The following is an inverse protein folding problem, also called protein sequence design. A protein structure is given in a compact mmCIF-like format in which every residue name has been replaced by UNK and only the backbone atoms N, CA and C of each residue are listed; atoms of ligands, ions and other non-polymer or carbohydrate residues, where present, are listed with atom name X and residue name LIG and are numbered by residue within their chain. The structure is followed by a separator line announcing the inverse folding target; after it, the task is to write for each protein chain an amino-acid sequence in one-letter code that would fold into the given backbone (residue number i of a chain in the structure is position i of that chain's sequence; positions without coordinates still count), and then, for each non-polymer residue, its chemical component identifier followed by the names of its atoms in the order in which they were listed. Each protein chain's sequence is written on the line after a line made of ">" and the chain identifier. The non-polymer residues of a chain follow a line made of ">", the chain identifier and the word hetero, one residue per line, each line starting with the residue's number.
data_IF_143365598446
#
_entry.id   IF_143365598446
#
_cell.length_a   1.000
_cell.length_b   1.000
_cell.length_c   1.000
_cell.angle_alpha   90.00
_cell.angle_beta   90.00
_cell.angle_gamma   90.00
#
_symmetry.space_group_name_H-M   'P 1'
#
loop_
_entity.id
_entity.type
_entity.pdbx_description
1 polymer ?
#
# COMPACT_ATOMS: atom_id res chain seq x y z
N UNK A 1 -4.73 13.76 -2.97
CA UNK A 1 -3.63 13.49 -1.98
C UNK A 1 -2.70 14.12 -0.93
N UNK A 2 -2.50 13.45 -0.02
CA UNK A 2 -1.71 13.80 1.27
C UNK A 2 -0.43 13.63 1.48
N UNK A 3 0.97 13.85 2.36
CA UNK A 3 1.57 13.24 2.79
C UNK A 3 1.09 12.92 4.36
N UNK A 4 1.49 11.64 4.63
CA UNK A 4 1.65 11.18 6.32
C UNK A 4 2.65 10.41 6.70
N UNK A 5 2.94 11.21 7.58
CA UNK A 5 4.73 10.95 8.27
C UNK A 5 4.35 9.99 9.42
N UNK A 6 5.00 9.15 9.65
CA UNK A 6 5.26 7.86 10.97
C UNK A 6 5.46 8.60 11.68
N UNK A 7 6.28 7.67 12.75
CA UNK A 7 7.03 7.93 13.90
C UNK A 7 8.37 7.63 13.97
N UNK A 8 9.29 8.43 14.25
CA UNK A 8 10.47 8.91 13.68
C UNK A 8 11.66 7.52 14.45
N UNK A 9 10.80 6.69 15.56
CA UNK A 9 11.34 5.31 16.26
C UNK A 9 10.78 4.23 15.13
N UNK A 10 9.70 4.49 14.43
CA UNK A 10 9.48 3.13 13.62
C UNK A 10 9.89 3.09 12.50
N UNK A 11 8.79 3.95 11.36
CA UNK A 11 10.12 3.95 9.64
C UNK A 11 10.13 4.85 9.31
N UNK A 12 10.01 6.20 10.15
CA UNK A 12 10.53 7.67 9.92
C UNK A 12 10.59 7.67 8.62
N UNK A 13 9.22 7.29 7.67
CA UNK A 13 8.74 7.23 6.37
C UNK A 13 8.17 8.57 6.08
N UNK A 14 7.79 9.19 4.68
CA UNK A 14 6.75 10.20 4.77
C UNK A 14 5.82 9.88 3.18
N UNK A 15 4.49 8.84 3.73
CA UNK A 15 3.69 8.23 2.33
C UNK A 15 3.11 9.38 2.06
N UNK A 16 2.87 9.07 0.27
CA UNK A 16 1.77 10.06 -0.55
C UNK A 16 0.67 8.80 -0.30
N UNK A 17 -0.46 9.55 0.11
CA UNK A 17 -2.16 8.73 0.50
C UNK A 17 -3.16 9.25 -0.39
N UNK A 18 -3.40 8.94 -1.35
CA UNK A 18 -4.97 9.11 -1.94
C UNK A 18 -6.01 8.25 -1.54
N UNK A 19 -7.20 8.71 -1.21
CA UNK A 19 -8.50 8.16 -1.72
C UNK A 19 -8.52 6.60 -2.67
N UNK A 20 -8.50 5.73 -2.79
CA UNK A 20 -8.14 4.69 -3.66
C UNK A 20 -9.48 5.29 -5.35
N UNK A 21 -10.66 5.33 -4.47
CA UNK A 21 -11.66 5.79 -5.40
C UNK A 21 -11.75 7.05 -6.45
N UNK A 22 -10.86 8.19 -5.62
CA UNK A 22 -10.94 8.97 -6.20
C UNK A 22 -9.11 9.15 -6.66
N UNK A 23 -8.18 7.91 -7.03
CA UNK A 23 -7.04 8.16 -7.31
C UNK A 23 -6.99 7.71 -9.17
N UNK A 24 -6.16 9.51 -9.50
CA UNK A 24 -6.23 9.38 -10.98
C UNK A 24 -5.14 8.85 -11.69
N UNK A 25 -4.89 8.33 -12.92
CA UNK A 25 -3.47 8.34 -13.61
C UNK A 25 -2.74 9.30 -13.03
N UNK A 26 -2.59 10.63 -12.90
CA UNK A 26 -1.46 11.36 -12.85
C UNK A 26 -1.30 11.79 -11.08
N UNK A 27 -1.72 11.20 -10.26
CA UNK A 27 -1.92 10.70 -8.67
C UNK A 27 -0.51 9.88 -8.79
N UNK A 28 -0.81 8.85 -9.50
CA UNK A 28 0.11 7.68 -9.64
C UNK A 28 1.09 7.84 -10.26
N UNK A 29 1.06 8.61 -12.02
CA UNK A 29 2.10 8.77 -12.01
C UNK A 29 3.26 9.43 -11.47
N UNK A 30 3.08 10.62 -10.41
CA UNK A 30 3.20 11.50 -9.39
C UNK A 30 4.05 10.57 -8.48
N UNK A 31 3.44 10.03 -7.99
CA UNK A 31 3.58 8.83 -6.68
C UNK A 31 4.61 8.14 -7.41
N UNK A 32 4.92 7.23 -8.70
CA UNK A 32 6.20 6.52 -9.32
C UNK A 32 6.96 6.95 -9.22
N UNK A 33 6.84 8.46 -9.74
CA UNK A 33 8.20 9.61 -10.03
C UNK A 33 8.93 9.88 -9.05
N UNK A 34 7.84 10.68 -7.76
CA UNK A 34 8.58 11.18 -7.05
C UNK A 34 8.65 10.20 -5.74
N UNK A 35 7.85 9.85 -5.19
CA UNK A 35 7.79 8.43 -4.08
C UNK A 35 8.77 7.99 -4.44
N UNK A 36 9.23 7.05 -5.72
CA UNK A 36 10.20 5.98 -5.81
C UNK A 36 10.04 4.60 -5.20
N UNK A 37 8.58 4.39 -4.75
CA UNK A 37 8.62 2.91 -4.40
C UNK A 37 7.61 2.17 -5.01
N UNK A 38 7.11 1.16 -4.25
CA UNK A 38 5.69 0.28 -4.51
C UNK A 38 4.44 0.85 -4.62
N UNK A 39 3.14 0.69 -5.16
CA UNK A 39 2.27 1.16 -4.97
C UNK A 39 1.47 0.09 -4.28
N UNK A 40 0.73 0.45 -3.34
CA UNK A 40 0.28 -0.34 -2.19
C UNK A 40 -1.56 0.12 -1.93
N UNK A 41 -2.44 -0.25 -2.12
CA UNK A 41 -3.87 -0.18 -2.04
C UNK A 41 -4.08 -0.94 -0.44
N UNK A 42 -4.47 -0.10 0.68
CA UNK A 42 -4.54 -1.00 2.07
C UNK A 42 -6.37 -0.79 1.74
N UNK A 43 -6.53 -2.09 2.13
CA UNK A 43 -7.97 -2.92 2.23
C UNK A 43 -8.07 -3.02 3.15
N UNK A 44 -9.02 -3.09 4.11
CA UNK A 44 -9.86 -4.14 5.13
C UNK A 44 -9.99 -5.42 4.86
N UNK A 45 -9.60 -6.27 5.99
CA UNK A 45 -9.68 -7.55 6.28
C UNK A 45 -11.01 -7.95 4.92
N UNK A 46 -12.27 -7.60 5.20
CA UNK A 46 -13.53 -7.91 4.86
C UNK A 46 -13.00 -8.22 3.13
N UNK A 47 -12.97 -6.94 2.74
CA UNK A 47 -12.41 -6.85 1.31
C UNK A 47 -11.12 -8.13 0.83
N UNK A 48 -10.19 -8.15 1.62
CA UNK A 48 -9.49 -8.90 1.55
C UNK A 48 -9.90 -10.65 0.96
N UNK A 49 -11.02 -10.69 2.33
CA UNK A 49 -11.58 -12.08 2.28
C UNK A 49 -12.89 -12.04 0.59
N UNK A 50 -13.43 -10.85 0.63
CA UNK A 50 -14.54 -10.90 -0.56
C UNK A 50 -13.51 -11.26 -1.85
N UNK A 51 -12.51 -10.91 -1.73
CA UNK A 51 -11.50 -10.47 -3.09
C UNK A 51 -10.51 -11.74 -3.29
N UNK A 52 -10.60 -12.08 -2.00
CA UNK A 52 -9.72 -14.15 -2.41
C UNK A 52 -8.38 -13.84 -1.81
N UNK A 53 -7.86 -12.20 -1.47
CA UNK A 53 -6.25 -12.38 -1.49
C UNK A 53 -5.42 -12.55 -0.32
N UNK A 54 -5.08 -13.69 -0.37
CA UNK A 54 -4.31 -14.33 0.77
C UNK A 54 -3.32 -13.61 0.83
N UNK A 55 -2.59 -13.64 1.66
CA UNK A 55 -1.44 -13.08 2.40
C UNK A 55 -0.31 -13.65 1.39
N UNK A 56 0.51 -13.03 1.34
CA UNK A 56 1.74 -13.03 -0.10
C UNK A 56 2.68 -14.37 0.62
N UNK A 57 2.97 -14.39 2.28
CA UNK A 57 3.77 -15.46 2.52
C UNK A 57 3.12 -16.21 3.56
N UNK A 58 2.88 -17.25 4.19
CA UNK A 58 2.84 -18.15 4.79
C UNK A 58 3.14 -18.09 6.56
N UNK A 59 4.71 -17.46 6.56
CA UNK A 59 5.43 -16.91 8.03
C UNK A 59 6.04 -15.39 7.32
N UNK A 60 5.63 -14.24 8.01
CA UNK A 60 6.14 -13.21 7.84
C UNK A 60 6.93 -12.44 8.71
N UNK A 61 8.04 -12.71 8.26
CA UNK A 61 9.63 -12.35 8.76
C UNK A 61 9.75 -10.57 8.26
N UNK A 62 8.55 -10.07 7.68
CA UNK A 62 9.18 -8.77 7.84
C UNK A 62 9.70 -7.80 8.74
N UNK A 63 10.16 -6.62 9.10
CA UNK A 63 10.70 -5.95 10.34
C UNK A 63 9.37 -5.15 10.61
N UNK A 64 8.62 -4.81 10.15
CA UNK A 64 7.66 -4.03 10.69
C UNK A 64 6.15 -5.16 10.05
N UNK A 65 5.95 -6.53 9.91
CA UNK A 65 5.64 -7.29 9.68
C UNK A 65 4.23 -7.03 8.48
N UNK A 66 4.67 -5.73 7.92
CA UNK A 66 3.89 -5.01 6.70
C UNK A 66 3.06 -6.35 5.63
N UNK A 67 1.33 -6.57 6.14
CA UNK A 67 0.55 -7.80 5.78
C UNK A 67 0.03 -7.89 4.38
N UNK A 68 1.70 -7.76 3.55
CA UNK A 68 0.84 -7.79 1.97
C UNK A 68 0.01 -9.02 1.81
N UNK A 69 -0.55 -9.00 1.24
CA UNK A 69 -1.48 -9.94 0.22
C UNK A 69 -0.63 -10.35 -1.21
N UNK A 70 -0.97 -11.40 -2.01
CA UNK A 70 -1.23 -11.89 -3.10
C UNK A 70 -0.98 -10.30 -3.93
N UNK A 71 0.03 -9.98 -4.93
CA UNK A 71 -0.44 -8.90 -5.78
C UNK A 71 -1.45 -9.02 -6.73
N UNK A 72 -2.02 -7.98 -7.54
CA UNK A 72 -3.04 -8.22 -8.51
C UNK A 72 -2.66 -7.27 -9.43
N UNK A 73 -3.17 -7.39 -10.11
CA UNK A 73 -3.26 -6.67 -11.75
C UNK A 73 -4.89 -6.37 -12.48
N UNK A 74 -5.28 -5.84 -12.97
CA UNK A 74 -7.01 -5.40 -13.69
C UNK A 74 -6.76 -5.78 -15.24
N UNK A 75 -7.68 -6.77 -15.56
CA UNK A 75 -7.59 -7.31 -16.92
C UNK A 75 -8.81 -6.42 -17.66
#
# INVERSE_FOLDING_TARGET
>A
MIIVVDDEDRENEGDFIVAAEQATPQDLNFMMKEGRGLICIAIPTEYSQRLELSPMVPDNTAIHQTNFTVSVDAV
#
